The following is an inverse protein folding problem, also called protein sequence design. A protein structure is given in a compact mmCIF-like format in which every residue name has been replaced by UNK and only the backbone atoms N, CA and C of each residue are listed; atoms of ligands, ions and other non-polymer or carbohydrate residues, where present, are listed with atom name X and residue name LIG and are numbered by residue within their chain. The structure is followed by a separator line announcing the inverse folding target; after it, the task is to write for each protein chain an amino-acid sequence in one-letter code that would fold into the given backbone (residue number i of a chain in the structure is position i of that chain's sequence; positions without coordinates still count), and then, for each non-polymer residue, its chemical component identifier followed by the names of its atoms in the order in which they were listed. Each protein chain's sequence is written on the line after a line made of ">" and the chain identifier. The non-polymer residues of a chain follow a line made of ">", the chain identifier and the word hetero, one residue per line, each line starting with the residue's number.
data_IF_426949978255
#
_entry.id   IF_426949978255
#
_cell.length_a   1.000
_cell.length_b   1.000
_cell.length_c   1.000
_cell.angle_alpha   90.00
_cell.angle_beta   90.00
_cell.angle_gamma   90.00
#
_symmetry.space_group_name_H-M   'P 1'
#
loop_
_entity.id
_entity.type
_entity.pdbx_description
1 polymer ?
#
# COMPACT_ATOMS: atom_id res chain seq x y z
N UNK A 1 -13.44 45.67 -43.78
CA UNK A 1 -13.24 43.99 -44.05
C UNK A 1 -14.85 43.73 -44.36
N UNK A 2 -15.35 43.42 -45.10
CA UNK A 2 -16.58 42.62 -45.88
C UNK A 2 -16.43 40.77 -45.27
N UNK A 3 -17.22 40.21 -44.84
CA UNK A 3 -17.87 38.85 -45.25
C UNK A 3 -19.15 38.33 -45.20
N UNK A 4 -19.63 38.63 -46.53
CA UNK A 4 -21.01 38.81 -47.14
C UNK A 4 -21.35 36.84 -46.64
N UNK A 5 -22.57 36.50 -46.61
CA UNK A 5 -23.04 35.55 -45.73
C UNK A 5 -23.32 34.40 -47.36
N UNK A 6 -23.45 33.45 -46.85
CA UNK A 6 -25.20 32.74 -47.34
C UNK A 6 -25.41 31.44 -46.62
N UNK A 7 -26.57 31.33 -46.65
CA UNK A 7 -27.22 30.18 -46.07
C UNK A 7 -27.78 29.25 -47.13
N UNK A 8 -27.52 28.20 -47.02
CA UNK A 8 -28.26 27.04 -47.25
C UNK A 8 -27.54 25.57 -47.20
N UNK A 9 -28.93 24.82 -46.53
CA UNK A 9 -29.80 23.81 -47.62
C UNK A 9 -28.51 22.52 -47.58
N UNK A 10 -28.54 21.54 -46.86
CA UNK A 10 -27.60 20.32 -47.05
C UNK A 10 -28.82 19.01 -47.48
N UNK A 11 -28.84 19.03 -48.71
CA UNK A 11 -29.65 17.75 -49.29
C UNK A 11 -28.59 16.70 -49.89
N UNK A 12 -29.31 15.72 -49.70
CA UNK A 12 -28.59 14.33 -50.08
C UNK A 12 -28.21 13.85 -50.70
N UNK A 13 -27.15 13.25 -51.19
CA UNK A 13 -26.55 11.97 -51.89
C UNK A 13 -25.31 11.60 -51.99
N UNK A 14 -24.73 10.62 -52.29
CA UNK A 14 -23.98 9.85 -52.85
C UNK A 14 -22.69 9.64 -51.92
N UNK A 15 -22.54 8.29 -51.86
CA UNK A 15 -21.52 7.08 -51.05
C UNK A 15 -20.22 7.34 -52.23
N UNK A 16 -19.52 6.98 -51.46
CA UNK A 16 -17.69 6.33 -52.12
C UNK A 16 -17.47 5.30 -50.57
N UNK A 17 -17.11 4.12 -51.11
CA UNK A 17 -16.71 3.04 -50.50
C UNK A 17 -14.84 3.38 -50.52
N UNK A 18 -14.90 3.15 -49.22
CA UNK A 18 -12.80 3.11 -48.99
C UNK A 18 -12.32 1.71 -49.62
N UNK A 19 -11.22 1.62 -49.65
CA UNK A 19 -10.75 0.40 -50.76
C UNK A 19 -10.30 -0.70 -50.26
N UNK A 20 -10.63 -2.12 -50.84
CA UNK A 20 -10.36 -3.35 -50.79
C UNK A 20 -8.41 -3.36 -50.88
N UNK A 21 -8.20 -3.96 -49.63
CA UNK A 21 -6.82 -4.51 -49.21
C UNK A 21 -7.22 -6.17 -49.95
N UNK A 22 -6.56 -6.69 -51.04
CA UNK A 22 -6.11 -8.25 -51.65
C UNK A 22 -5.06 -8.20 -50.55
N UNK A 23 -4.91 -9.22 -50.00
CA UNK A 23 -4.05 -9.90 -49.59
C UNK A 23 -3.61 -10.86 -50.49
N UNK A 24 -2.47 -10.70 -50.66
CA UNK A 24 -2.04 -12.30 -51.89
C UNK A 24 -2.00 -13.43 -50.98
N UNK A 25 -2.20 -14.52 -51.32
CA UNK A 25 -2.01 -15.79 -50.85
C UNK A 25 -0.80 -15.84 -50.74
N UNK A 26 -0.05 -16.60 -49.52
CA UNK A 26 0.82 -17.18 -49.64
C UNK A 26 0.60 -18.91 -49.06
N UNK A 27 0.31 -19.69 -50.56
CA UNK A 27 0.36 -21.11 -50.38
C UNK A 27 2.13 -21.86 -50.32
N UNK A 28 1.66 -22.06 -48.30
CA UNK A 28 2.24 -23.34 -48.03
C UNK A 28 1.66 -24.33 -48.12
N UNK A 29 1.92 -25.51 -48.68
CA UNK A 29 0.74 -26.77 -48.60
C UNK A 29 1.54 -27.46 -47.95
N UNK A 30 0.68 -28.25 -46.34
CA UNK A 30 1.46 -29.38 -45.88
C UNK A 30 0.73 -28.72 -44.84
N UNK A 31 -0.60 -29.33 -44.31
CA UNK A 31 -0.73 -29.97 -43.67
C UNK A 31 -0.81 -31.56 -42.65
N UNK A 32 -1.59 -30.13 -41.58
CA UNK A 32 -1.79 -31.04 -40.52
C UNK A 32 -3.27 -30.02 -39.68
N UNK A 33 -4.15 -29.81 -39.89
CA UNK A 33 -5.45 -28.80 -39.79
C UNK A 33 -5.39 -29.03 -37.68
N UNK A 34 -5.00 -29.20 -36.77
CA UNK A 34 -4.77 -29.11 -35.83
C UNK A 34 -5.39 -28.20 -35.28
N UNK A 35 -6.79 -29.30 -34.55
CA UNK A 35 -7.94 -28.85 -34.03
C UNK A 35 -8.69 -27.53 -34.29
N UNK A 36 -9.95 -27.23 -35.02
CA UNK A 36 -10.85 -26.20 -35.18
C UNK A 36 -11.65 -27.01 -33.64
N UNK A 37 -11.01 -26.69 -32.31
CA UNK A 37 -12.03 -26.89 -31.43
C UNK A 37 -12.98 -25.89 -31.91
N UNK A 38 -14.47 -26.52 -31.76
CA UNK A 38 -15.25 -26.07 -31.66
C UNK A 38 -15.64 -25.20 -30.57
N UNK A 39 -16.13 -24.07 -30.77
CA UNK A 39 -16.49 -22.97 -29.90
C UNK A 39 -17.76 -23.12 -29.54
N UNK A 40 -17.94 -24.38 -28.77
CA UNK A 40 -19.05 -24.77 -28.03
C UNK A 40 -19.94 -23.27 -27.83
N UNK A 41 -20.45 -23.16 -28.07
CA UNK A 41 -21.64 -21.83 -27.52
C UNK A 41 -22.80 -22.58 -26.94
N UNK A 42 -21.75 -23.05 -25.11
CA UNK A 42 -23.28 -23.12 -24.26
C UNK A 42 -24.26 -22.35 -23.82
N UNK A 43 -25.38 -23.16 -24.50
CA UNK A 43 -26.52 -22.54 -24.42
C UNK A 43 -27.04 -22.48 -23.04
N UNK A 44 -26.57 -23.44 -22.19
CA UNK A 44 -27.10 -23.00 -20.90
C UNK A 44 -26.53 -22.26 -20.17
N UNK A 45 -27.26 -21.90 -19.25
CA UNK A 45 -27.07 -20.66 -18.02
C UNK A 45 -26.21 -21.35 -16.89
N UNK A 46 -25.16 -20.80 -16.63
CA UNK A 46 -24.52 -21.04 -15.16
C UNK A 46 -25.26 -20.93 -14.22
N UNK A 47 -24.48 -22.05 -13.15
CA UNK A 47 -24.92 -21.99 -11.80
C UNK A 47 -25.02 -20.42 -10.92
N UNK A 48 -24.96 -19.82 -11.55
CA UNK A 48 -25.13 -18.63 -10.99
C UNK A 48 -26.39 -18.04 -10.84
N UNK A 49 -26.39 -17.74 -9.22
CA UNK A 49 -27.46 -17.41 -8.13
C UNK A 49 -28.28 -16.01 -8.58
N UNK A 50 -26.78 -14.74 -8.61
CA UNK A 50 -26.86 -13.77 -8.93
C UNK A 50 -28.07 -13.06 -9.40
N UNK A 51 -29.24 -11.76 -8.81
CA UNK A 51 -29.66 -11.25 -9.96
C UNK A 51 -29.70 -9.59 -10.08
N UNK A 52 -29.42 -9.17 -11.17
CA UNK A 52 -28.90 -7.80 -11.44
C UNK A 52 -30.47 -6.64 -10.91
N UNK A 53 -30.06 -5.30 -10.61
CA UNK A 53 -31.20 -4.30 -10.26
C UNK A 53 -31.21 -3.71 -11.18
N UNK A 54 -32.53 -3.61 -11.96
CA UNK A 54 -32.85 -3.22 -13.00
C UNK A 54 -32.35 -1.14 -13.00
N UNK A 55 -31.84 -0.77 -12.30
CA UNK A 55 -31.32 0.72 -12.62
C UNK A 55 -30.11 0.96 -12.32
N UNK A 56 -29.33 0.30 -12.62
CA UNK A 56 -28.10 -0.07 -12.97
C UNK A 56 -26.69 1.21 -12.49
N UNK A 57 -26.47 0.40 -11.49
CA UNK A 57 -25.25 0.86 -10.84
C UNK A 57 -23.56 -0.30 -10.69
N UNK A 58 -24.36 -1.07 -11.31
CA UNK A 58 -23.98 -2.06 -10.66
C UNK A 58 -24.46 -2.88 -9.28
N UNK A 59 -23.54 -4.51 -9.05
CA UNK A 59 -24.35 -4.70 -7.52
C UNK A 59 -23.15 -5.64 -7.15
N UNK A 60 -23.08 -5.95 -5.93
CA UNK A 60 -22.41 -6.87 -4.97
C UNK A 60 -22.73 -7.88 -4.87
N UNK A 61 -21.99 -9.40 -6.08
CA UNK A 61 -22.28 -10.48 -5.98
C UNK A 61 -21.78 -11.48 -4.71
N UNK A 62 -22.23 -11.32 -3.53
CA UNK A 62 -21.74 -12.28 -2.49
C UNK A 62 -21.05 -13.27 -2.09
N UNK A 63 -21.36 -14.09 -3.70
CA UNK A 63 -20.56 -15.78 -3.77
C UNK A 63 -19.24 -15.75 -4.90
N UNK A 64 -18.76 -14.47 -5.19
CA UNK A 64 -17.73 -13.92 -6.16
C UNK A 64 -16.95 -13.08 -5.21
N UNK A 65 -17.39 -12.25 -3.91
CA UNK A 65 -17.21 -11.51 -3.22
C UNK A 65 -16.75 -10.04 -3.89
N UNK A 66 -17.22 -9.75 -5.06
CA UNK A 66 -16.77 -8.59 -6.26
C UNK A 66 -18.11 -7.46 -6.70
N UNK A 67 -17.54 -6.73 -6.83
CA UNK A 67 -18.88 -5.91 -7.68
C UNK A 67 -18.56 -6.00 -9.19
N UNK A 68 -20.09 -5.97 -9.52
CA UNK A 68 -20.33 -6.27 -11.10
C UNK A 68 -21.37 -5.67 -11.60
N UNK A 69 -20.76 -5.61 -12.70
CA UNK A 69 -21.43 -4.21 -13.96
C UNK A 69 -22.29 -5.53 -14.56
N UNK A 70 -23.51 -4.49 -15.29
CA UNK A 70 -24.00 -5.06 -16.46
C UNK A 70 -23.45 -6.40 -17.14
N UNK A 71 -22.44 -6.07 -17.81
CA UNK A 71 -21.76 -6.72 -18.73
C UNK A 71 -21.20 -7.94 -17.94
N UNK A 72 -20.94 -7.98 -16.74
CA UNK A 72 -19.75 -8.35 -15.98
C UNK A 72 -20.75 -9.82 -15.28
N UNK A 73 -22.30 -9.32 -15.22
CA UNK A 73 -23.02 -10.54 -14.48
C UNK A 73 -23.66 -11.44 -15.56
N UNK A 74 -23.50 -10.25 -17.07
CA UNK A 74 -23.96 -11.29 -18.00
C UNK A 74 -22.61 -12.45 -18.68
N UNK A 75 -21.52 -11.79 -18.45
CA UNK A 75 -20.34 -13.13 -18.68
C UNK A 75 -20.89 -14.40 -17.24
N UNK A 76 -20.75 -13.52 -16.24
CA UNK A 76 -20.82 -14.80 -15.45
C UNK A 76 -22.31 -15.97 -15.42
N UNK A 77 -23.05 -15.37 -16.24
CA UNK A 77 -24.18 -16.35 -16.25
C UNK A 77 -24.43 -17.13 -17.56
N UNK A 78 -23.78 -16.33 -18.65
CA UNK A 78 -23.59 -17.18 -19.85
C UNK A 78 -22.41 -18.04 -20.34
N UNK A 79 -21.87 -17.69 -19.79
CA UNK A 79 -20.06 -18.29 -20.05
C UNK A 79 -19.62 -19.04 -18.95
N UNK A 80 -19.85 -20.40 -18.95
CA UNK A 80 -19.15 -20.93 -18.05
C UNK A 80 -17.13 -21.06 -16.99
N UNK A 81 -16.64 -20.32 -18.48
CA UNK A 81 -15.63 -20.33 -18.17
C UNK A 81 -14.94 -19.37 -17.62
N UNK A 82 -15.90 -17.84 -17.73
CA UNK A 82 -15.99 -16.56 -17.03
C UNK A 82 -16.55 -17.25 -15.59
N UNK A 83 -17.04 -17.97 -15.54
CA UNK A 83 -18.12 -18.38 -14.13
C UNK A 83 -16.82 -18.88 -13.23
N UNK A 84 -15.92 -20.42 -13.45
CA UNK A 84 -15.37 -21.00 -13.11
C UNK A 84 -13.95 -19.96 -12.72
N UNK A 85 -13.55 -19.16 -13.81
CA UNK A 85 -12.49 -18.06 -13.55
C UNK A 85 -13.00 -17.20 -12.22
N UNK A 86 -13.84 -16.84 -12.04
CA UNK A 86 -14.37 -16.32 -10.82
C UNK A 86 -14.65 -16.71 -9.97
N UNK A 87 -14.81 -18.18 -9.66
CA UNK A 87 -15.14 -19.05 -8.21
C UNK A 87 -13.41 -19.52 -8.19
N UNK A 88 -12.54 -19.38 -8.74
CA UNK A 88 -10.62 -19.18 -8.48
C UNK A 88 -10.68 -18.17 -7.99
N UNK A 89 -10.78 -17.12 -8.08
CA UNK A 89 -10.49 -15.86 -7.38
C UNK A 89 -9.70 -14.90 -8.55
N UNK A 90 -9.70 -15.29 -9.67
CA UNK A 90 -8.81 -14.86 -10.67
C UNK A 90 -10.07 -13.67 -11.92
N UNK A 91 -11.23 -13.34 -11.96
CA UNK A 91 -11.93 -12.56 -12.42
C UNK A 91 -11.58 -11.15 -12.02
N UNK A 92 -11.95 -10.40 -13.09
CA UNK A 92 -11.47 -8.71 -12.81
C UNK A 92 -12.76 -7.86 -12.08
N UNK A 93 -12.34 -7.62 -11.40
CA UNK A 93 -12.79 -6.18 -10.32
C UNK A 93 -12.82 -7.25 -8.81
N UNK A 94 -12.40 -8.24 -8.72
CA UNK A 94 -12.07 -9.42 -7.46
C UNK A 94 -11.08 -8.59 -6.40
N UNK A 95 -10.19 -8.11 -7.04
CA UNK A 95 -8.67 -7.96 -6.22
C UNK A 95 -8.77 -6.47 -5.49
N UNK A 96 -9.84 -5.65 -6.33
CA UNK A 96 -9.53 -4.17 -5.72
C UNK A 96 -10.04 -4.03 -3.91
N UNK A 97 -10.85 -4.83 -3.76
CA UNK A 97 -10.81 -4.13 -1.82
C UNK A 97 -9.83 -4.86 -1.52
N UNK A 98 -9.24 -6.15 -1.75
CA UNK A 98 -8.38 -6.86 -1.00
C UNK A 98 -6.95 -5.91 -1.21
N UNK A 99 -6.37 -5.47 -2.50
CA UNK A 99 -5.28 -4.76 -2.98
C UNK A 99 -5.46 -3.19 -2.00
N UNK A 100 -6.66 -2.72 -1.74
CA UNK A 100 -6.84 -1.16 -1.23
C UNK A 100 -6.42 -2.16 0.59
N UNK A 101 -6.89 -2.93 1.04
CA UNK A 101 -6.93 -3.70 2.40
C UNK A 101 -5.32 -3.51 2.56
N UNK A 102 -4.45 -4.60 1.94
CA UNK A 102 -2.84 -4.76 1.52
C UNK A 102 -2.13 -3.40 1.67
N UNK A 103 -2.48 -2.75 0.78
CA UNK A 103 -1.61 -1.90 0.38
C UNK A 103 -2.08 -0.31 1.80
N UNK A 104 -3.26 -0.30 2.45
CA UNK A 104 -3.23 0.45 3.76
C UNK A 104 -2.41 0.18 4.98
N UNK A 105 -2.51 -1.21 5.00
CA UNK A 105 -1.74 -2.41 6.25
C UNK A 105 -0.28 -2.42 5.66
N UNK A 106 0.41 -2.36 5.00
CA UNK A 106 1.60 -2.13 4.35
C UNK A 106 2.49 -1.07 5.07
N UNK A 107 0.94 0.59 4.31
CA UNK A 107 1.64 1.41 4.93
C UNK A 107 2.10 2.02 6.30
N UNK A 108 1.12 1.18 7.10
CA UNK A 108 0.65 1.13 8.85
C UNK A 108 2.24 0.71 9.29
N UNK A 109 2.49 -0.56 8.57
CA UNK A 109 3.60 -1.07 9.15
C UNK A 109 5.01 -0.10 8.82
N UNK A 110 4.95 0.20 7.54
CA UNK A 110 6.10 1.11 6.98
C UNK A 110 6.29 2.12 7.95
N UNK A 111 5.51 2.78 8.18
CA UNK A 111 5.74 4.34 9.56
C UNK A 111 5.69 3.54 10.89
N UNK A 112 4.80 2.43 11.32
CA UNK A 112 5.41 2.12 12.59
C UNK A 112 7.39 1.65 12.27
N UNK A 113 8.13 0.78 11.55
CA UNK A 113 8.53 0.37 10.63
C UNK A 113 9.78 1.62 11.32
N UNK A 114 9.40 2.90 10.44
CA UNK A 114 10.17 3.78 10.17
C UNK A 114 10.26 4.66 11.77
N UNK A 115 8.71 4.57 12.15
CA UNK A 115 8.92 5.61 14.10
C UNK A 115 9.95 4.58 15.01
N UNK A 116 10.06 3.26 15.02
CA UNK A 116 10.72 2.62 15.86
C UNK A 116 12.12 2.78 15.32
N UNK A 117 12.83 3.08 14.23
CA UNK A 117 14.21 3.09 13.44
C UNK A 117 14.68 4.78 14.25
N UNK A 118 13.91 5.22 14.02
CA UNK A 118 14.11 6.65 14.00
C UNK A 118 14.20 7.01 15.95
N UNK A 119 13.46 6.42 16.93
CA UNK A 119 13.51 6.23 17.99
C UNK A 119 15.09 5.14 18.23
N UNK A 120 15.22 4.21 17.73
CA UNK A 120 16.56 3.45 17.81
C UNK A 120 17.83 4.74 17.49
N UNK A 121 17.70 5.00 16.53
CA UNK A 121 18.69 6.04 15.83
C UNK A 121 19.30 7.17 16.97
N UNK A 122 18.06 7.62 17.87
CA UNK A 122 18.56 8.77 18.67
C UNK A 122 18.57 8.35 20.27
N UNK A 123 19.04 7.21 20.61
CA UNK A 123 19.22 6.48 21.93
C UNK A 123 20.36 6.10 21.86
N UNK A 124 21.49 5.90 22.66
CA UNK A 124 22.40 5.81 22.46
C UNK A 124 22.77 3.69 22.51
N UNK A 125 23.10 3.36 21.92
CA UNK A 125 23.04 1.85 21.61
C UNK A 125 21.78 0.72 22.56
N UNK A 126 20.86 1.89 21.71
CA UNK A 126 19.50 1.09 21.72
C UNK A 126 18.93 1.39 23.24
N UNK A 127 19.56 1.91 24.18
CA UNK A 127 19.07 1.83 25.69
C UNK A 127 17.83 3.25 25.21
N UNK A 128 16.67 3.08 25.79
CA UNK A 128 15.51 4.37 25.56
C UNK A 128 15.90 5.17 27.29
N UNK A 129 16.44 5.07 27.92
CA UNK A 129 17.06 6.25 28.73
C UNK A 129 17.95 7.11 28.46
N UNK A 130 18.91 6.83 27.81
CA UNK A 130 20.23 7.58 27.11
C UNK A 130 20.09 8.21 25.65
N UNK A 131 19.34 9.42 26.01
CA UNK A 131 19.56 10.17 24.43
C UNK A 131 20.81 10.35 23.65
N UNK A 132 20.77 10.08 22.72
CA UNK A 132 22.58 10.25 22.27
C UNK A 132 23.09 11.76 21.76
N UNK A 133 22.29 12.90 22.28
CA UNK A 133 23.11 14.29 22.95
C UNK A 133 22.73 14.28 24.02
N UNK A 134 23.91 14.32 24.92
CA UNK A 134 24.02 14.69 26.18
C UNK A 134 23.25 16.22 26.82
N UNK A 135 22.38 16.55 27.78
CA UNK A 135 22.01 17.25 28.04
C UNK A 135 22.82 17.84 29.65
N UNK A 136 23.45 16.82 29.96
CA UNK A 136 24.00 17.02 31.16
C UNK A 136 24.48 15.92 31.72
N UNK A 137 25.19 16.22 32.75
CA UNK A 137 26.20 15.91 33.62
C UNK A 137 25.74 13.84 33.75
N UNK A 138 24.30 13.64 34.01
CA UNK A 138 23.64 12.51 34.79
C UNK A 138 23.39 11.49 33.09
N UNK A 139 23.68 12.32 31.70
CA UNK A 139 23.33 11.52 30.80
C UNK A 139 24.93 11.10 30.36
N UNK A 140 25.96 11.57 30.99
CA UNK A 140 27.61 11.49 30.37
C UNK A 140 27.67 10.32 30.78
N UNK A 141 27.25 10.05 32.67
CA UNK A 141 27.47 9.07 33.31
C UNK A 141 26.85 7.49 33.17
N UNK A 142 25.35 8.11 32.34
CA UNK A 142 24.80 6.67 31.79
C UNK A 142 25.32 6.29 30.99
N UNK A 143 26.14 7.09 29.71
CA UNK A 143 26.48 6.76 28.90
C UNK A 143 28.20 6.12 29.18
N UNK A 144 28.55 6.37 29.89
CA UNK A 144 29.53 5.88 30.87
C UNK A 144 29.28 4.15 30.70
N UNK A 145 28.92 3.94 31.80
CA UNK A 145 28.38 2.86 32.45
C UNK A 145 27.18 1.97 31.58
N UNK A 146 26.80 2.52 31.19
CA UNK A 146 26.27 1.64 29.48
C UNK A 146 27.57 1.33 28.70
N UNK A 147 28.25 2.12 28.14
CA UNK A 147 29.71 1.46 27.37
C UNK A 147 30.40 0.51 27.84
N UNK A 148 30.43 0.86 29.49
CA UNK A 148 31.53 -0.39 30.38
C UNK A 148 30.93 -1.60 31.18
N UNK A 149 29.17 -1.50 30.88
CA UNK A 149 28.63 -2.70 30.79
C UNK A 149 27.58 -2.69 32.41
N UNK A 150 28.76 -1.78 33.21
CA UNK A 150 28.30 -2.09 34.45
C UNK A 150 26.61 -1.91 34.89
N UNK A 151 25.90 -0.90 33.93
CA UNK A 151 24.38 -0.96 33.96
C UNK A 151 23.35 -2.36 34.04
N UNK A 152 23.66 -3.09 33.10
CA UNK A 152 23.51 -4.53 32.88
C UNK A 152 23.96 -5.18 33.88
N UNK A 153 25.23 -5.63 34.81
CA UNK A 153 25.30 -5.87 36.19
C UNK A 153 24.29 -5.38 37.37
N UNK A 154 24.41 -3.98 37.46
CA UNK A 154 23.34 -3.11 38.56
C UNK A 154 22.17 -3.70 37.80
N UNK A 155 21.75 -3.51 37.23
CA UNK A 155 20.02 -4.17 36.79
C UNK A 155 19.41 -5.57 37.04
N UNK A 156 20.84 -6.31 36.53
CA UNK A 156 20.28 -7.65 36.80
C UNK A 156 20.22 -8.12 38.53
N UNK A 157 21.22 -7.73 38.84
CA UNK A 157 21.30 -7.76 40.67
C UNK A 157 19.85 -7.18 41.18
N UNK A 158 19.51 -6.19 40.78
CA UNK A 158 18.44 -5.24 41.45
C UNK A 158 16.86 -6.06 41.21
N UNK A 159 16.62 -6.60 39.87
CA UNK A 159 15.96 -7.51 39.47
C UNK A 159 15.77 -8.99 39.57
N UNK A 160 16.59 -9.67 40.65
CA UNK A 160 17.06 -10.18 41.21
C UNK A 160 16.59 -10.31 42.72
N UNK A 161 16.33 -8.76 43.18
CA UNK A 161 16.01 -8.26 44.32
C UNK A 161 14.49 -7.96 44.47
N UNK A 162 14.11 -7.76 43.41
CA UNK A 162 12.57 -7.26 42.96
C UNK A 162 12.26 -5.93 43.76
N UNK A 163 13.37 -5.35 43.08
CA UNK A 163 14.13 -3.44 43.27
C UNK A 163 13.99 -2.69 42.30
N UNK A 164 13.90 -1.52 42.22
CA UNK A 164 14.27 -1.08 40.76
C UNK A 164 15.54 0.50 41.50
N UNK A 165 16.38 -0.09 41.02
CA UNK A 165 17.97 0.83 40.96
C UNK A 165 17.17 2.08 41.17
N UNK A 166 16.32 2.41 40.47
CA UNK A 166 15.65 4.25 40.33
C UNK A 166 17.01 5.22 39.28
N UNK A 167 17.53 4.29 38.60
CA UNK A 167 18.68 5.50 37.51
C UNK A 167 18.48 5.80 36.77
N UNK A 168 17.21 6.13 36.26
CA UNK A 168 16.69 7.19 35.25
C UNK A 168 16.23 8.59 36.37
N UNK A 169 15.84 8.21 37.57
CA UNK A 169 15.30 9.60 38.16
C UNK A 169 16.44 10.48 38.90
N UNK A 170 18.04 9.19 39.27
CA UNK A 170 18.90 9.88 39.22
C UNK A 170 19.53 10.48 38.27
N UNK A 171 19.72 10.18 37.05
CA UNK A 171 20.29 10.12 35.83
C UNK A 171 19.86 12.23 35.75
N UNK A 172 18.10 12.17 35.56
CA UNK A 172 17.45 12.75 35.69
C UNK A 172 17.47 14.21 36.58
N UNK A 173 17.96 13.85 37.86
CA UNK A 173 18.45 14.50 39.11
C UNK A 173 19.72 15.40 38.99
N UNK A 174 20.32 14.65 38.56
CA UNK A 174 21.84 15.34 37.95
C UNK A 174 21.91 16.38 36.33
N UNK A 175 21.01 16.19 35.61
CA UNK A 175 20.92 16.70 34.85
C UNK A 175 20.43 17.58 34.78
N UNK A 176 19.18 17.96 36.00
CA UNK A 176 19.06 19.52 36.13
C UNK A 176 19.85 20.29 37.50
N UNK A 177 20.68 19.42 38.19
CA UNK A 177 21.77 19.48 38.85
C UNK A 177 23.04 20.33 37.32
N UNK A 178 23.19 19.61 37.23
CA UNK A 178 24.29 19.91 35.86
C UNK A 178 23.88 19.92 34.50
N UNK A 179 23.10 21.25 34.12
CA UNK A 179 23.11 21.46 32.47
C UNK A 179 23.80 21.51 31.67
N UNK A 180 24.46 20.97 30.66
CA UNK A 180 25.73 21.59 29.73
C UNK A 180 25.19 22.30 28.70
N UNK A 181 24.20 23.33 28.63
CA UNK A 181 23.69 24.33 27.69
C UNK A 181 23.56 25.71 28.61
N UNK A 182 23.90 25.86 30.16
CA UNK A 182 23.80 26.99 30.63
C UNK A 182 24.80 27.88 30.36
N UNK A 183 25.00 28.69 29.70
CA UNK A 183 26.05 29.71 29.36
C UNK A 183 26.35 30.72 31.22
N UNK A 184 26.90 29.94 32.01
CA UNK A 184 27.04 30.89 33.25
C UNK A 184 27.66 32.61 33.15
N UNK A 185 26.76 33.42 32.43
CA UNK A 185 27.45 34.59 33.02
C UNK A 185 28.09 34.88 33.95
N UNK A 186 29.52 34.74 34.11
CA UNK A 186 30.11 35.21 35.01
C UNK A 186 30.06 36.24 35.46
N UNK A 187 29.12 36.98 36.38
CA UNK A 187 29.55 38.14 36.61
C UNK A 187 30.87 38.78 36.88
N UNK A 188 31.55 39.23 36.07
CA UNK A 188 33.06 40.14 36.31
C UNK A 188 33.20 40.16 37.99
N UNK A 189 33.59 39.52 38.64
CA UNK A 189 34.15 39.55 40.12
C UNK A 189 35.44 40.57 40.53
N UNK A 190 35.74 40.91 39.35
CA UNK A 190 37.26 42.08 39.29
C UNK A 190 36.15 43.37 38.91
N UNK A 191 35.61 44.59 39.24
CA UNK A 191 35.53 45.45 38.61
C UNK A 191 35.40 46.22 40.14
#
# INVERSE_FOLDING_TARGET
>A
MACNGCNKRWTSSGGSKPPTHKSKGFFGADGELSHTEEVVVNTGKTACACNFPKNGEGFYCNRHKCWKTEDLFQLCQKREDYYNMWEEGRGPLQDLYVNSMKEGTKKQIEEEELEQEMLERDYFMGDPDIPKKSRGLGDTVSKFTKATGIKAVVDTAFDAMDKDCGCRERQSKLNKLFPYGKKRKTKGFFE
#
